data_IF_273804018274
#
_entry.id   IF_273804018274
#
_cell.length_a   1.000
_cell.length_b   1.000
_cell.length_c   1.000
_cell.angle_alpha   90.00
_cell.angle_beta   90.00
_cell.angle_gamma   90.00
#
_symmetry.space_group_name_H-M   'P 1'
#
loop_
_entity.id
_entity.type
_entity.pdbx_description
1 polymer ?
#
# COMPACT_ATOMS: atom_id res chain seq x y z
N UNK A 1 -26.69 -2.93 -32.22
CA UNK A 1 -25.78 -2.72 -32.60
C UNK A 1 -24.92 -2.44 -31.27
N UNK A 2 -23.71 -2.95 -30.74
CA UNK A 2 -22.99 -2.99 -29.89
C UNK A 2 -21.78 -2.68 -30.55
N UNK A 3 -20.62 -1.82 -29.99
CA UNK A 3 -19.51 -1.30 -30.73
C UNK A 3 -18.63 -1.67 -29.11
N UNK A 4 -17.35 -2.57 -29.54
CA UNK A 4 -16.77 -3.12 -28.72
C UNK A 4 -15.36 -2.54 -29.14
N UNK A 5 -14.27 -2.99 -28.37
CA UNK A 5 -12.93 -2.44 -29.19
C UNK A 5 -12.20 -3.66 -29.14
N UNK A 6 -12.01 -3.87 -30.08
CA UNK A 6 -11.01 -5.26 -30.52
C UNK A 6 -9.33 -4.98 -30.41
N UNK A 7 -8.32 -5.62 -29.49
CA UNK A 7 -7.26 -5.19 -29.06
C UNK A 7 -6.46 -6.15 -29.90
N UNK A 8 -6.82 -7.25 -30.21
CA UNK A 8 -6.30 -8.29 -31.49
C UNK A 8 -6.29 -7.70 -32.93
N UNK A 9 -7.58 -6.58 -33.49
CA UNK A 9 -7.24 -6.36 -34.53
C UNK A 9 -6.77 -4.68 -34.47
N UNK A 10 -7.25 -3.94 -33.50
CA UNK A 10 -6.65 -2.75 -33.02
C UNK A 10 -7.60 -1.79 -33.09
N UNK A 11 -9.05 -1.88 -33.49
CA UNK A 11 -9.93 -1.46 -34.52
C UNK A 11 -11.11 -1.33 -32.92
N UNK A 12 -12.27 -0.86 -33.37
CA UNK A 12 -13.58 -0.48 -33.03
C UNK A 12 -14.47 -1.40 -33.87
N UNK A 13 -14.92 -3.03 -33.09
CA UNK A 13 -16.02 -4.19 -34.11
C UNK A 13 -17.32 -4.00 -33.60
N UNK A 14 -18.14 -3.86 -34.66
CA UNK A 14 -19.40 -4.27 -34.73
C UNK A 14 -20.05 -5.46 -34.17
N UNK A 15 -20.85 -5.43 -32.87
CA UNK A 15 -21.29 -6.68 -32.70
C UNK A 15 -22.55 -6.65 -32.62
N UNK A 16 -23.87 -7.71 -33.50
CA UNK A 16 -24.86 -7.67 -33.38
C UNK A 16 -25.26 -8.00 -32.22
N UNK A 17 -26.44 -7.28 -31.86
CA UNK A 17 -27.47 -6.79 -30.52
C UNK A 17 -28.86 -6.99 -31.15
N UNK A 18 -29.63 -7.59 -29.99
CA UNK A 18 -30.82 -7.35 -30.03
C UNK A 18 -31.18 -6.60 -28.74
N UNK A 19 -32.23 -5.83 -28.85
CA UNK A 19 -33.11 -4.75 -28.04
C UNK A 19 -34.14 -5.46 -27.54
N UNK A 20 -34.43 -5.77 -26.41
CA UNK A 20 -35.86 -5.98 -25.50
C UNK A 20 -36.96 -4.64 -25.20
N UNK A 21 -37.53 -3.71 -25.72
CA UNK A 21 -37.68 -3.10 -25.67
C UNK A 21 -38.96 -2.79 -24.27
N UNK A 22 -39.16 -4.21 -23.72
CA UNK A 22 -40.18 -4.37 -22.59
C UNK A 22 -39.91 -4.75 -21.67
N UNK A 23 -38.24 -4.79 -21.73
CA UNK A 23 -37.66 -5.00 -20.38
C UNK A 23 -36.54 -4.40 -20.12
N UNK A 24 -36.03 -3.64 -21.31
CA UNK A 24 -35.22 -2.78 -21.45
C UNK A 24 -33.95 -3.14 -21.14
N UNK A 25 -33.51 -4.62 -21.90
CA UNK A 25 -32.38 -5.14 -21.77
C UNK A 25 -32.03 -5.06 -23.55
N UNK A 26 -31.02 -5.27 -23.29
CA UNK A 26 -29.85 -5.33 -24.97
C UNK A 26 -29.21 -6.58 -24.55
N UNK A 27 -29.30 -7.57 -25.25
CA UNK A 27 -28.64 -8.75 -25.19
C UNK A 27 -27.20 -8.46 -26.72
N UNK A 28 -26.21 -9.16 -26.63
CA UNK A 28 -24.70 -9.16 -26.87
C UNK A 28 -24.57 -10.55 -27.14
N UNK A 29 -24.63 -11.75 -28.00
CA UNK A 29 -23.71 -12.84 -28.06
C UNK A 29 -22.40 -13.16 -28.43
N UNK A 30 -21.30 -13.18 -27.37
CA UNK A 30 -19.95 -12.66 -27.43
C UNK A 30 -19.40 -14.49 -27.50
N UNK A 31 -18.43 -14.76 -28.27
CA UNK A 31 -17.82 -16.26 -27.74
C UNK A 31 -17.02 -16.01 -26.84
N UNK A 32 -16.17 -15.20 -26.19
CA UNK A 32 -15.31 -15.15 -25.48
C UNK A 32 -15.21 -13.41 -24.78
N UNK A 33 -15.90 -13.96 -23.52
CA UNK A 33 -15.56 -12.90 -22.39
C UNK A 33 -14.30 -13.17 -21.32
N UNK A 34 -13.23 -12.88 -21.37
CA UNK A 34 -12.45 -13.01 -20.45
C UNK A 34 -11.86 -11.79 -20.06
N UNK A 35 -12.41 -11.09 -18.88
CA UNK A 35 -11.66 -10.38 -18.01
C UNK A 35 -10.57 -11.19 -16.98
N UNK A 36 -9.53 -11.26 -17.31
CA UNK A 36 -8.20 -11.56 -15.89
C UNK A 36 -7.57 -10.65 -15.37
N UNK A 37 -8.06 -10.15 -14.12
CA UNK A 37 -7.21 -9.15 -13.29
C UNK A 37 -7.03 -10.27 -12.54
N UNK A 38 -5.67 -9.75 -12.50
CA UNK A 38 -4.28 -10.85 -11.66
C UNK A 38 -4.43 -9.54 -10.52
N UNK A 39 -4.61 -9.87 -8.94
CA UNK A 39 -4.15 -8.99 -8.16
C UNK A 39 -3.18 -10.41 -7.53
N UNK A 40 -2.44 -9.33 -7.36
CA UNK A 40 -0.95 -9.92 -6.65
C UNK A 40 -0.92 -9.35 -5.31
N UNK A 41 -1.17 -10.06 -4.29
CA UNK A 41 -0.99 -9.48 -2.50
C UNK A 41 0.01 -8.87 -2.76
N UNK A 42 -0.13 -7.52 -1.64
CA UNK A 42 0.88 -6.52 -1.65
C UNK A 42 1.84 -6.91 -0.50
N UNK A 43 3.36 -7.54 -1.30
CA UNK A 43 4.50 -7.54 -1.09
C UNK A 43 4.50 -6.98 0.77
N UNK A 44 4.79 -7.92 1.74
CA UNK A 44 5.07 -6.96 3.45
C UNK A 44 6.17 -6.19 3.14
N UNK A 45 5.89 -5.23 4.24
CA UNK A 45 6.56 -3.77 4.12
C UNK A 45 8.03 -4.00 4.71
N UNK A 46 9.04 -3.79 4.51
CA UNK A 46 10.52 -3.98 4.90
C UNK A 46 10.84 -2.81 5.71
N UNK A 47 11.85 -3.10 6.57
CA UNK A 47 12.55 -1.64 7.93
C UNK A 47 13.74 -1.74 7.59
N UNK A 48 14.18 -0.53 7.98
CA UNK A 48 15.79 -0.62 8.08
C UNK A 48 15.45 0.06 9.23
N UNK A 49 16.49 0.34 10.60
CA UNK A 49 16.53 -1.02 10.81
C UNK A 49 15.77 -2.35 10.26
N UNK A 50 16.79 -3.67 9.51
CA UNK A 50 15.67 -4.89 10.03
C UNK A 50 15.33 -5.09 11.36
N UNK A 51 14.00 -5.91 11.53
CA UNK A 51 13.20 -6.53 12.17
C UNK A 51 14.46 -7.19 13.31
N UNK A 52 14.48 -6.92 14.49
CA UNK A 52 15.43 -7.95 15.48
C UNK A 52 16.88 -7.66 14.88
N UNK A 53 17.26 -6.19 14.11
CA UNK A 53 18.59 -5.52 13.85
C UNK A 53 19.52 -5.46 15.25
N UNK A 54 20.88 -5.77 15.43
CA UNK A 54 21.41 -5.58 16.44
C UNK A 54 22.75 -4.79 16.36
N UNK A 55 23.69 -3.68 16.90
CA UNK A 55 24.29 -3.24 16.17
C UNK A 55 24.41 -1.93 15.31
N UNK A 56 22.47 -1.18 15.83
CA UNK A 56 22.23 -0.43 15.50
C UNK A 56 22.64 1.25 15.56
N UNK A 57 23.34 2.20 15.21
CA UNK A 57 23.66 3.43 15.49
C UNK A 57 22.57 3.89 16.16
N UNK A 58 22.84 4.33 17.22
CA UNK A 58 21.75 5.84 18.27
C UNK A 58 21.43 6.21 17.73
N UNK A 59 21.68 6.68 16.30
CA UNK A 59 20.75 8.18 15.84
C UNK A 59 20.41 7.71 14.54
N UNK A 60 20.57 6.31 14.51
CA UNK A 60 19.85 5.99 13.10
C UNK A 60 18.26 6.33 12.59
N UNK A 61 17.78 6.55 11.74
CA UNK A 61 16.52 7.29 10.77
C UNK A 61 15.73 5.91 10.83
N UNK A 62 14.93 5.37 11.38
CA UNK A 62 13.97 4.23 11.17
C UNK A 62 13.50 4.53 9.78
N UNK A 63 13.51 3.75 8.97
CA UNK A 63 12.46 3.24 7.46
C UNK A 63 11.86 2.55 7.14
N UNK A 64 10.30 2.24 6.91
CA UNK A 64 9.76 1.37 6.22
C UNK A 64 9.24 1.55 4.95
N UNK A 65 9.34 0.61 4.23
CA UNK A 65 9.34 0.39 2.62
C UNK A 65 8.36 -0.49 2.78
N UNK A 66 7.22 0.22 1.14
CA UNK A 66 6.25 -0.51 1.21
C UNK A 66 5.76 -0.78 -0.51
N UNK A 67 5.04 -1.87 -0.74
CA UNK A 67 5.47 -2.21 -2.08
C UNK A 67 4.83 -1.31 -2.96
N UNK A 68 4.18 -0.27 -2.49
CA UNK A 68 2.90 0.27 -3.21
C UNK A 68 3.21 2.17 -2.13
N UNK A 69 3.12 2.80 -3.71
CA UNK A 69 3.06 4.46 -2.71
C UNK A 69 1.93 4.05 -1.58
N UNK A 70 2.20 4.94 -0.30
CA UNK A 70 1.72 5.36 0.66
C UNK A 70 1.28 6.89 0.88
N UNK A 71 0.06 7.11 1.71
CA UNK A 71 -0.27 8.26 2.07
C UNK A 71 -0.46 8.37 3.31
N UNK A 72 -0.05 9.49 4.35
CA UNK A 72 -0.42 9.23 5.76
C UNK A 72 -1.90 9.09 6.17
N UNK A 73 -2.71 8.19 6.65
CA UNK A 73 -3.50 7.54 7.36
C UNK A 73 -4.20 8.53 8.49
N UNK A 74 -5.43 8.50 8.91
CA UNK A 74 -6.14 9.17 10.19
C UNK A 74 -5.74 8.70 11.27
N UNK A 75 -4.83 7.45 11.13
CA UNK A 75 -4.05 7.49 12.53
C UNK A 75 -2.83 7.59 12.80
N UNK A 76 -2.03 8.50 11.54
CA UNK A 76 -0.61 8.88 11.35
C UNK A 76 -0.10 8.99 12.62
N UNK A 77 -0.50 9.83 13.15
CA UNK A 77 -0.11 10.58 14.71
C UNK A 77 -0.40 9.73 15.59
N UNK A 78 -0.83 8.48 15.60
CA UNK A 78 -0.39 7.30 16.70
C UNK A 78 0.75 6.31 16.42
N UNK A 79 1.53 6.65 15.35
CA UNK A 79 2.76 6.04 15.52
C UNK A 79 3.39 6.18 16.70
N UNK A 80 4.27 5.35 16.90
CA UNK A 80 5.14 5.54 18.28
C UNK A 80 6.37 4.50 18.11
N UNK A 81 7.24 4.60 19.01
CA UNK A 81 8.68 4.41 19.11
C UNK A 81 8.54 4.28 20.57
N UNK A 82 8.95 2.91 21.25
CA UNK A 82 8.92 2.68 22.53
C UNK A 82 10.34 1.68 22.81
N UNK A 83 10.69 1.99 23.97
CA UNK A 83 11.82 0.92 24.58
C UNK A 83 11.64 0.28 25.13
N UNK A 84 12.38 -0.94 25.49
CA UNK A 84 11.79 -1.75 26.20
C UNK A 84 11.57 -2.22 27.70
N UNK A 85 11.45 -1.01 28.28
CA UNK A 85 10.58 -0.35 29.40
C UNK A 85 9.10 -0.12 28.86
N UNK A 86 8.66 0.04 28.20
CA UNK A 86 7.49 0.78 27.39
C UNK A 86 7.47 2.70 27.56
N UNK A 87 8.87 2.99 27.39
CA UNK A 87 8.73 4.21 27.57
C UNK A 87 9.10 4.86 26.40
N UNK A 88 8.40 5.92 26.05
CA UNK A 88 7.94 6.84 24.27
C UNK A 88 9.61 7.32 24.27
N UNK A 89 9.80 7.10 22.91
CA UNK A 89 10.77 8.01 22.53
C UNK A 89 10.15 9.09 21.43
N UNK A 90 10.20 10.30 21.91
CA UNK A 90 10.20 11.16 20.73
C UNK A 90 10.45 10.88 19.81
N UNK A 91 9.94 10.94 18.46
CA UNK A 91 10.02 11.07 16.80
C UNK A 91 9.36 12.10 16.16
N UNK A 92 9.50 12.39 15.05
CA UNK A 92 9.00 12.61 13.83
C UNK A 92 8.90 12.06 13.05
N UNK A 93 7.44 11.53 12.80
CA UNK A 93 7.29 10.70 11.27
C UNK A 93 7.16 11.54 9.78
N UNK A 94 7.14 11.21 8.71
CA UNK A 94 7.04 11.98 7.59
C UNK A 94 6.79 10.66 6.27
N UNK A 95 6.34 10.90 5.33
CA UNK A 95 5.96 9.95 4.25
C UNK A 95 6.84 10.16 2.97
N UNK A 96 7.76 9.79 2.09
CA UNK A 96 7.89 10.44 1.15
C UNK A 96 8.23 8.87 0.04
N UNK A 97 7.00 9.10 -0.69
CA UNK A 97 7.01 8.24 -1.74
C UNK A 97 6.15 7.01 -1.30
N UNK A 98 6.80 5.81 -1.12
CA UNK A 98 6.62 4.46 -1.00
C UNK A 98 7.22 4.23 0.71
N UNK A 99 7.49 5.55 1.64
CA UNK A 99 8.34 4.98 2.50
C UNK A 99 8.33 6.32 3.74
N UNK A 100 7.96 5.36 5.08
CA UNK A 100 7.83 6.10 6.40
C UNK A 100 8.74 6.13 6.86
N UNK A 101 9.14 7.16 7.13
CA UNK A 101 10.63 7.87 7.93
C UNK A 101 9.90 8.48 9.22
N UNK A 102 10.66 7.89 10.21
CA UNK A 102 10.97 8.12 11.52
C UNK A 102 12.26 8.25 11.88
N UNK A 103 11.87 9.53 12.36
CA UNK A 103 13.16 10.14 13.20
C UNK A 103 12.81 10.39 14.79
N UNK A 104 14.26 9.72 15.40
CA UNK A 104 14.33 10.33 16.63
C UNK A 104 14.46 12.07 16.53
N UNK A 105 13.74 12.51 17.88
CA UNK A 105 14.33 13.74 18.63
C UNK A 105 15.86 13.70 19.05
N UNK A 106 16.18 12.36 19.65
CA UNK A 106 17.04 12.31 20.61
C UNK A 106 18.16 10.78 19.80
N UNK A 107 19.07 11.44 20.71
CA UNK A 107 20.27 10.13 20.73
C UNK A 107 19.12 8.67 21.21
N UNK A 108 19.61 7.68 20.49
CA UNK A 108 19.02 6.74 20.91
C UNK A 108 20.07 5.51 22.39
N UNK A 109 19.37 5.81 23.34
CA UNK A 109 20.36 4.72 24.31
C UNK A 109 21.13 3.38 24.09
N UNK A 110 22.17 3.12 24.59
CA UNK A 110 23.05 1.72 24.28
C UNK A 110 22.52 0.39 24.47
N UNK A 111 22.25 -0.58 23.99
CA UNK A 111 22.19 -2.03 24.80
C UNK A 111 20.80 -2.17 25.01
N UNK A 112 19.62 -0.98 24.83
CA UNK A 112 18.33 -0.97 24.65
C UNK A 112 17.68 -1.42 23.50
N UNK A 113 16.41 -1.76 23.85
CA UNK A 113 15.72 -2.63 22.23
C UNK A 113 14.59 -1.02 22.17
N UNK A 114 14.31 -1.06 21.06
CA UNK A 114 13.26 0.10 20.69
C UNK A 114 12.31 -1.02 20.11
N UNK A 115 10.96 -0.63 20.07
CA UNK A 115 9.54 -1.02 18.80
C UNK A 115 9.33 0.19 18.84
N UNK A 116 8.80 0.04 17.33
CA UNK A 116 7.84 0.64 16.27
C UNK A 116 6.85 0.04 16.62
N UNK A 117 5.41 1.11 17.01
CA UNK A 117 4.19 0.49 16.84
C UNK A 117 3.58 1.40 15.64
N UNK A 118 3.08 0.29 15.04
CA UNK A 118 2.01 1.46 13.41
C UNK A 118 0.68 0.53 13.45
N UNK A 119 -0.32 1.95 14.11
CA UNK A 119 -1.51 1.29 14.40
C UNK A 119 -2.25 1.29 12.87
N UNK A 120 -3.37 0.29 12.70
CA UNK A 120 -3.90 -0.31 11.71
C UNK A 120 -4.74 1.92 11.32
N UNK A 121 -4.37 1.48 9.53
CA UNK A 121 -5.03 2.86 8.84
C UNK A 121 -4.06 4.00 9.07
N UNK A 122 -2.55 3.88 9.47
CA UNK A 122 -1.44 4.96 10.18
C UNK A 122 -0.91 5.41 8.20
N UNK A 123 -1.57 4.82 8.01
CA UNK A 123 -0.72 4.49 6.15
C UNK A 123 -2.17 4.05 5.49
N UNK A 124 -2.21 4.64 4.23
CA UNK A 124 -3.15 4.32 3.36
C UNK A 124 -2.07 4.28 1.80
#
# INVERSE_FOLDING_TARGET
MAIYYNTSSGYWEYQDSTVDPVNWTVTATVQHFSICAVFEDPAPPVSDPADGATGVVLNKVIKVTFSGTITAGNNFNGITLMDNHNNPVTTSSSVSGNVLVVTPSVSLNEGITYKLNMPAGATI
#
